data_IF_047929600630
#
_entry.id   IF_047929600630
#
_cell.length_a   1.000
_cell.length_b   1.000
_cell.length_c   1.000
_cell.angle_alpha   90.00
_cell.angle_beta   90.00
_cell.angle_gamma   90.00
#
_symmetry.space_group_name_H-M   'P 1'
#
loop_
_entity.id
_entity.type
_entity.pdbx_description
1 polymer ?
#
# COMPACT_ATOMS: atom_id res chain seq x y z
N UNK A 1 11.49 -26.27 -7.77
CA UNK A 1 10.85 -25.30 -6.40
C UNK A 1 9.80 -24.99 -6.87
N UNK A 2 8.36 -24.49 -6.18
CA UNK A 2 7.12 -23.99 -6.73
C UNK A 2 7.83 -22.72 -6.65
N UNK A 3 7.47 -21.48 -7.32
CA UNK A 3 7.64 -20.25 -7.27
C UNK A 3 6.50 -19.67 -6.19
N UNK A 4 6.52 -18.35 -5.65
CA UNK A 4 5.68 -17.70 -4.89
C UNK A 4 4.44 -17.90 -5.46
N UNK A 5 3.31 -17.84 -4.68
CA UNK A 5 2.14 -17.91 -5.02
C UNK A 5 1.53 -16.85 -5.28
N UNK A 6 1.31 -16.17 -6.37
CA UNK A 6 0.35 -14.83 -6.71
C UNK A 6 -1.07 -14.57 -6.26
N UNK A 7 -1.36 -13.58 -6.71
CA UNK A 7 -2.65 -13.13 -6.21
C UNK A 7 -3.74 -13.61 -7.44
N UNK A 8 -4.31 -14.52 -7.03
CA UNK A 8 -5.59 -14.98 -8.43
C UNK A 8 -6.36 -13.74 -9.15
N UNK A 9 -6.44 -13.91 -10.03
CA UNK A 9 -7.24 -12.85 -11.15
C UNK A 9 -8.53 -13.63 -11.21
N UNK A 10 -9.53 -12.58 -10.43
CA UNK A 10 -11.49 -12.63 -10.68
C UNK A 10 -11.69 -12.14 -11.79
N UNK A 11 -13.13 -12.79 -11.55
CA UNK A 11 -14.23 -11.98 -12.75
C UNK A 11 -14.30 -10.66 -12.17
N UNK A 12 -13.79 -10.23 -10.98
CA UNK A 12 -13.73 -8.80 -10.31
C UNK A 12 -12.61 -7.84 -10.71
N UNK A 13 -12.08 -8.52 -10.98
CA UNK A 13 -10.62 -8.37 -11.98
C UNK A 13 -10.51 -7.30 -13.51
N UNK A 14 -11.27 -8.18 -13.89
CA UNK A 14 -11.65 -8.48 -15.64
C UNK A 14 -12.10 -7.14 -16.08
N UNK A 15 -11.72 -6.46 -17.13
CA UNK A 15 -12.95 -6.45 -18.18
C UNK A 15 -13.83 -7.44 -18.71
N UNK A 16 -15.00 -7.34 -19.68
CA UNK A 16 -15.78 -8.00 -20.17
C UNK A 16 -15.06 -8.54 -21.62
N UNK A 17 -13.55 -7.85 -22.21
CA UNK A 17 -12.70 -8.84 -23.02
C UNK A 17 -11.72 -10.03 -21.97
N UNK A 18 -11.76 -9.79 -21.09
CA UNK A 18 -10.79 -10.35 -20.61
C UNK A 18 -9.64 -9.71 -19.74
N UNK A 19 -9.06 -8.69 -20.30
CA UNK A 19 -8.08 -7.63 -19.48
C UNK A 19 -8.70 -7.46 -18.33
N UNK A 20 -7.48 -7.31 -17.45
CA UNK A 20 -7.06 -6.84 -16.06
C UNK A 20 -7.86 -5.08 -16.26
N UNK A 21 -8.54 -4.89 -14.99
CA UNK A 21 -9.02 -3.62 -15.05
C UNK A 21 -7.64 -2.75 -14.32
N UNK A 22 -8.21 -1.46 -14.85
CA UNK A 22 -7.18 -0.43 -13.89
C UNK A 22 -7.49 -0.05 -12.59
N UNK A 23 -8.91 -0.13 -12.09
CA UNK A 23 -9.12 -0.55 -10.75
C UNK A 23 -8.94 -1.94 -9.65
N UNK A 24 -8.36 -3.01 -10.33
CA UNK A 24 -7.70 -4.14 -9.65
C UNK A 24 -5.96 -3.75 -9.78
N UNK A 25 -5.72 -3.13 -10.84
CA UNK A 25 -4.47 -2.50 -10.74
C UNK A 25 -3.93 -1.82 -9.50
N UNK A 26 -5.10 -0.89 -9.45
CA UNK A 26 -5.06 0.41 -8.09
C UNK A 26 -5.12 -0.59 -6.89
N UNK A 27 -6.24 -1.18 -6.54
CA UNK A 27 -6.45 -2.32 -5.48
C UNK A 27 -4.72 -2.87 -4.95
N UNK A 28 -4.48 -3.82 -6.04
CA UNK A 28 -3.23 -4.23 -5.90
C UNK A 28 -1.76 -3.95 -5.34
N UNK A 29 -1.44 -2.77 -6.11
CA UNK A 29 -0.42 -1.87 -5.77
C UNK A 29 -0.70 -0.88 -4.73
N UNK A 30 -1.82 -0.77 -4.01
CA UNK A 30 -2.47 -0.16 -2.79
C UNK A 30 -2.16 -1.26 -1.50
N UNK A 31 -2.68 -2.52 -1.68
CA UNK A 31 -2.08 -3.69 -0.85
C UNK A 31 -1.00 -4.03 -1.16
N UNK A 32 0.15 -4.45 -1.68
CA UNK A 32 1.30 -4.72 -1.78
C UNK A 32 2.02 -3.48 -0.65
N UNK A 33 1.74 -2.01 -0.93
CA UNK A 33 1.98 -1.23 -0.63
C UNK A 33 2.05 -1.19 0.95
N UNK A 34 1.01 -1.84 1.34
CA UNK A 34 0.35 -1.75 2.69
C UNK A 34 0.93 -2.97 3.24
N UNK A 35 1.48 -4.14 2.99
CA UNK A 35 1.65 -5.15 3.62
C UNK A 35 3.13 -4.86 3.04
N UNK A 36 3.96 -4.00 2.54
CA UNK A 36 5.48 -3.68 2.71
C UNK A 36 5.58 -3.08 4.16
N UNK A 37 4.54 -2.08 4.03
CA UNK A 37 4.70 -0.84 5.38
C UNK A 37 4.30 -1.87 6.80
N UNK A 38 3.63 -2.84 6.80
CA UNK A 38 3.31 -3.68 8.29
C UNK A 38 4.50 -4.78 8.65
N UNK A 39 5.12 -4.98 7.20
CA UNK A 39 6.21 -5.95 7.39
C UNK A 39 7.49 -5.00 7.90
N UNK A 40 7.37 -3.45 8.07
CA UNK A 40 8.29 -2.54 8.41
C UNK A 40 8.18 -2.10 9.99
N UNK A 41 8.95 -3.70 10.48
CA UNK A 41 8.53 -3.45 12.38
C UNK A 41 9.87 -2.28 12.69
N UNK A 42 10.60 -1.42 12.39
CA UNK A 42 10.71 -0.24 12.49
C UNK A 42 9.94 1.17 12.83
N UNK A 43 9.43 1.31 11.12
CA UNK A 43 8.42 2.01 10.89
C UNK A 43 7.16 1.75 11.73
N UNK A 44 6.71 0.66 11.90
CA UNK A 44 5.80 0.56 13.20
C UNK A 44 5.93 1.15 14.62
N UNK A 45 7.37 0.47 14.80
CA UNK A 45 7.73 0.99 16.18
C UNK A 45 7.92 2.61 16.59
N UNK A 46 8.65 3.75 15.43
CA UNK A 46 8.20 5.05 14.99
C UNK A 46 7.17 5.27 15.42
N UNK A 47 6.31 5.15 14.85
CA UNK A 47 4.49 5.36 14.16
C UNK A 47 4.08 5.45 15.91
N UNK A 48 4.28 4.41 16.44
CA UNK A 48 3.72 4.15 17.93
C UNK A 48 4.57 4.98 18.99
N UNK A 49 6.05 5.40 19.06
CA UNK A 49 6.74 5.86 19.67
C UNK A 49 6.12 7.55 19.93
N UNK A 50 6.36 7.54 18.75
CA UNK A 50 5.83 9.34 17.87
C UNK A 50 4.58 9.79 17.68
N UNK A 51 3.71 9.04 17.99
CA UNK A 51 1.89 9.16 17.27
C UNK A 51 2.32 10.14 16.01
N UNK A 52 3.05 9.99 15.07
CA UNK A 52 3.03 9.84 13.49
C UNK A 52 2.43 9.12 12.38
N UNK A 53 1.99 9.39 11.46
CA UNK A 53 1.50 9.38 10.89
C UNK A 53 1.70 8.90 9.53
N UNK A 54 1.67 7.57 8.76
CA UNK A 54 2.15 7.59 7.51
C UNK A 54 1.19 7.97 6.19
N UNK A 55 1.77 8.99 5.41
CA UNK A 55 1.00 9.22 4.14
C UNK A 55 2.09 8.67 2.87
N UNK A 56 1.03 8.90 1.69
CA UNK A 56 1.62 8.29 0.65
C UNK A 56 1.10 8.83 -0.50
N UNK A 57 1.78 8.57 -1.49
CA UNK A 57 1.50 9.10 -2.71
C UNK A 57 1.91 8.00 -3.63
N UNK A 58 0.64 7.76 -4.38
CA UNK A 58 1.00 6.87 -5.46
C UNK A 58 1.46 7.61 -6.66
N UNK A 59 2.58 7.24 -7.86
CA UNK A 59 2.93 8.02 -9.06
C UNK A 59 1.83 7.17 -9.89
N UNK A 60 2.09 7.61 -11.04
CA UNK A 60 1.03 7.07 -12.17
C UNK A 60 0.88 5.54 -12.06
N UNK A 61 0.17 4.92 -12.28
CA UNK A 61 -0.08 3.64 -12.25
C UNK A 61 -0.47 3.36 -13.82
N UNK A 62 0.31 2.44 -13.91
CA UNK A 62 0.21 1.27 -15.24
C UNK A 62 -1.00 0.70 -15.78
N UNK A 63 -1.71 0.89 -16.91
CA UNK A 63 -3.15 0.66 -17.48
C UNK A 63 -3.25 -1.01 -17.70
N UNK A 64 -4.17 -1.54 -16.13
CA UNK A 64 -4.65 -3.10 -16.27
C UNK A 64 -4.25 -3.85 -17.50
N UNK A 65 -5.04 -3.50 -18.98
CA UNK A 65 -4.93 -4.15 -20.40
C UNK A 65 -3.50 -4.31 -20.46
N UNK A 66 -2.65 -3.76 -19.97
CA UNK A 66 -0.90 -3.79 -20.35
C UNK A 66 -0.67 -5.04 -19.49
N UNK A 67 -1.55 -6.06 -18.84
CA UNK A 67 -1.08 -6.92 -18.16
C UNK A 67 -1.56 -8.45 -19.04
N UNK A 68 -2.09 -8.08 -20.42
CA UNK A 68 -3.35 -9.37 -20.80
C UNK A 68 -4.29 -9.65 -19.95
N UNK A 69 -4.52 -11.18 -20.04
CA UNK A 69 -5.29 -11.86 -19.62
C UNK A 69 -4.67 -13.04 -18.58
N UNK A 70 -4.15 -12.48 -17.40
CA UNK A 70 -3.55 -13.39 -16.66
C UNK A 70 -4.25 -14.33 -15.53
N UNK A 71 -3.90 -15.27 -14.76
CA UNK A 71 -5.05 -16.32 -14.55
C UNK A 71 -4.25 -16.05 -12.95
N UNK A 72 -3.04 -15.11 -12.75
CA UNK A 72 -3.04 -14.66 -11.42
C UNK A 72 -1.49 -14.21 -11.64
N UNK A 73 -1.29 -12.75 -10.48
CA UNK A 73 -0.10 -11.43 -10.58
C UNK A 73 0.34 -11.94 -9.84
N UNK A 74 1.35 -11.89 -9.73
CA UNK A 74 2.83 -11.48 -8.27
C UNK A 74 3.40 -10.53 -8.40
N UNK A 75 3.09 -9.71 -7.17
CA UNK A 75 3.91 -8.38 -6.75
C UNK A 75 4.67 -8.66 -6.06
N UNK A 76 6.22 -7.83 -6.12
CA UNK A 76 6.74 -7.73 -5.55
C UNK A 76 7.36 -6.24 -4.82
N UNK A 77 7.19 -5.53 -3.62
CA UNK A 77 7.46 -4.13 -3.12
C UNK A 77 8.76 -4.44 -2.81
N UNK A 78 9.93 -3.18 -3.04
CA UNK A 78 11.39 -3.18 -2.50
C UNK A 78 10.94 -1.31 -2.39
N UNK A 79 11.88 -0.82 -1.06
CA UNK A 79 12.07 0.47 -1.05
C UNK A 79 13.55 0.76 -2.16
N UNK A 80 13.06 1.61 -3.03
CA UNK A 80 14.39 2.17 -4.18
C UNK A 80 14.76 2.98 -4.27
N UNK A 81 14.73 4.02 -3.19
CA UNK A 81 14.97 5.07 -3.14
C UNK A 81 14.66 5.93 -1.68
N UNK A 82 15.30 6.86 -0.94
CA UNK A 82 15.44 7.32 0.44
C UNK A 82 15.83 8.53 0.53
N UNK A 83 15.26 9.66 0.67
CA UNK A 83 15.69 10.62 1.45
C UNK A 83 14.59 11.33 2.56
N UNK A 84 15.83 12.49 2.87
CA UNK A 84 16.10 12.92 4.39
C UNK A 84 14.11 12.31 5.02
N UNK A 85 13.26 13.21 4.08
CA UNK A 85 11.65 13.34 4.36
C UNK A 85 10.49 12.20 4.02
N UNK A 86 11.07 11.17 2.64
CA UNK A 86 10.69 10.41 2.07
C UNK A 86 11.29 9.07 1.52
N UNK A 87 10.41 7.90 1.48
CA UNK A 87 11.23 7.08 0.46
C UNK A 87 10.09 7.01 -0.22
N UNK A 88 10.49 6.03 -1.25
CA UNK A 88 9.91 5.46 -2.52
C UNK A 88 9.85 3.93 -2.29
N UNK A 89 8.16 3.40 -2.56
CA UNK A 89 8.29 2.22 -2.23
C UNK A 89 8.45 1.35 -3.90
N UNK A 90 9.09 1.08 -4.69
CA UNK A 90 8.54 0.55 -5.99
C UNK A 90 8.04 -0.57 -5.84
N UNK A 91 7.19 -1.22 -6.98
CA UNK A 91 6.24 -2.37 -6.82
C UNK A 91 6.68 -3.07 -8.61
N UNK A 92 6.78 -4.00 -8.45
CA UNK A 92 6.56 -4.81 -9.56
C UNK A 92 5.76 -5.90 -9.72
N UNK A 93 4.75 -6.01 -10.45
CA UNK A 93 3.65 -6.87 -11.00
C UNK A 93 3.76 -7.77 -12.34
N UNK A 94 4.26 -9.23 -12.11
CA UNK A 94 4.03 -10.27 -12.95
C UNK A 94 2.96 -10.87 -13.35
N UNK A 95 2.56 -11.01 -14.26
CA UNK A 95 1.22 -11.95 -14.79
C UNK A 95 1.79 -13.29 -14.92
N UNK A 96 1.18 -13.97 -14.93
CA UNK A 96 1.11 -15.52 -14.63
C UNK A 96 0.26 -16.13 -15.53
N UNK A 97 0.31 -17.50 -16.45
CA UNK A 97 -0.61 -17.81 -16.58
C UNK A 97 -1.46 -17.57 -17.73
N UNK A 98 -1.20 -16.52 -18.24
CA UNK A 98 -2.11 -15.86 -19.42
C UNK A 98 -1.08 -15.74 -20.50
N UNK A 99 -1.79 -14.19 -21.72
CA UNK A 99 -0.99 -13.93 -22.93
C UNK A 99 0.06 -13.35 -22.68
N UNK A 100 0.44 -12.31 -22.01
CA UNK A 100 1.45 -11.61 -21.40
C UNK A 100 2.33 -12.07 -20.44
N UNK A 101 3.43 -11.55 -20.21
CA UNK A 101 4.68 -12.00 -18.97
C UNK A 101 5.43 -11.04 -19.01
N UNK A 102 4.81 -9.86 -19.53
CA UNK A 102 5.60 -8.16 -19.41
C UNK A 102 5.80 -8.00 -17.55
N UNK A 103 6.72 -7.54 -16.97
CA UNK A 103 6.33 -7.44 -15.68
C UNK A 103 5.93 -5.54 -16.00
N UNK A 104 5.39 -5.01 -15.38
CA UNK A 104 5.01 -3.64 -14.97
C UNK A 104 5.36 -2.78 -13.81
N UNK A 105 6.02 -1.95 -13.53
CA UNK A 105 6.00 -1.43 -12.03
C UNK A 105 5.27 0.01 -12.07
N UNK A 106 4.67 0.17 -10.64
CA UNK A 106 4.52 0.81 -9.86
C UNK A 106 5.31 1.88 -8.73
N UNK A 107 4.71 2.76 -8.59
CA UNK A 107 5.82 3.62 -7.22
C UNK A 107 4.84 4.22 -6.55
N UNK A 108 5.26 4.20 -5.60
CA UNK A 108 4.37 5.21 -4.11
C UNK A 108 5.61 5.85 -2.93
N UNK A 109 5.48 7.07 -3.08
CA UNK A 109 6.73 7.97 -2.41
C UNK A 109 5.29 8.09 -0.68
N UNK A 110 6.20 7.48 -0.19
CA UNK A 110 6.24 7.74 1.87
C UNK A 110 6.36 8.60 2.63
N UNK A 111 5.94 9.33 3.38
CA UNK A 111 6.20 10.26 4.08
C UNK A 111 5.58 9.75 5.65
N UNK A 112 6.09 10.58 6.75
CA UNK A 112 5.60 10.75 7.96
C UNK A 112 5.26 11.98 8.40
N UNK A 113 4.34 12.25 8.73
CA UNK A 113 3.44 13.18 8.93
C UNK A 113 3.20 13.44 10.84
N UNK A 114 3.37 14.57 11.32
CA UNK A 114 2.47 14.97 12.65
C UNK A 114 1.16 14.82 12.12
N UNK A 115 0.18 14.10 12.91
CA UNK A 115 -0.96 14.37 12.50
C UNK A 115 -1.97 15.73 12.47
N UNK A 116 -1.19 16.49 13.88
CA UNK A 116 -1.58 17.41 14.24
C UNK A 116 -1.36 18.51 13.55
N UNK A 117 0.01 18.61 13.01
CA UNK A 117 0.20 19.94 12.07
C UNK A 117 0.53 19.85 10.82
N UNK A 118 0.26 18.40 10.44
CA UNK A 118 0.43 18.14 8.64
C UNK A 118 1.75 18.15 8.43
N UNK A 119 2.74 18.40 9.57
CA UNK A 119 4.06 18.90 8.73
C UNK A 119 4.95 17.34 8.66
N UNK A 120 5.46 17.51 7.71
CA UNK A 120 6.34 16.44 7.19
C UNK A 120 7.79 16.26 8.21
N UNK A 121 7.64 15.10 8.76
CA UNK A 121 8.79 15.05 9.68
C UNK A 121 10.01 14.01 8.92
N UNK A 122 11.46 14.36 9.67
CA UNK A 122 12.33 13.76 9.25
C UNK A 122 12.40 12.52 9.35
N UNK A 123 12.76 11.51 8.66
CA UNK A 123 13.08 9.90 9.39
C UNK A 123 14.82 10.30 9.13
N UNK A 124 14.92 9.75 10.40
CA UNK A 124 16.06 10.02 11.09
C UNK A 124 16.91 8.80 10.84
N UNK A 125 18.10 9.23 10.62
CA UNK A 125 19.87 7.93 10.47
C UNK A 125 19.40 6.64 10.55
N UNK A 126 19.12 6.38 11.49
CA UNK A 126 18.33 4.71 11.86
C UNK A 126 17.38 4.21 11.19
N UNK A 127 16.85 5.24 10.61
CA UNK A 127 15.41 4.76 9.68
C UNK A 127 16.06 4.74 8.06
N UNK A 128 17.34 5.22 8.08
CA UNK A 128 17.36 5.39 6.12
C UNK A 128 18.01 3.81 6.50
N UNK A 129 19.39 3.26 7.27
CA UNK A 129 19.72 2.21 7.21
C UNK A 129 18.89 1.02 7.24
N UNK A 130 17.80 0.99 7.83
CA UNK A 130 17.01 0.01 8.17
C UNK A 130 16.27 -0.56 7.07
N UNK A 131 15.46 0.60 6.27
CA UNK A 131 14.90 0.46 5.30
C UNK A 131 15.34 -0.14 4.05
N UNK A 132 16.63 0.09 3.96
CA UNK A 132 17.51 -0.08 2.78
C UNK A 132 18.00 -1.86 2.96
N UNK A 133 18.26 -1.97 4.31
CA UNK A 133 18.55 -3.50 4.65
C UNK A 133 17.81 -4.27 4.72
N UNK A 134 15.94 -3.79 4.78
CA UNK A 134 14.78 -4.95 4.22
C UNK A 134 15.27 -5.98 3.07
N UNK A 135 15.21 -7.14 3.41
CA UNK A 135 15.60 -7.76 1.93
C UNK A 135 14.52 -7.61 1.55
N UNK A 136 13.96 -7.72 0.19
CA UNK A 136 12.44 -7.74 -0.35
C UNK A 136 11.42 -8.77 0.37
N UNK A 137 10.77 -7.77 1.05
CA UNK A 137 9.70 -8.46 1.65
C UNK A 137 8.40 -9.51 1.44
N UNK A 138 8.76 -9.58 -0.58
CA UNK A 138 7.56 -10.11 -0.86
C UNK A 138 8.39 -11.11 -1.87
N UNK A 139 9.91 -11.66 -1.92
CA UNK A 139 9.92 -12.89 -2.51
C UNK A 139 9.74 -14.56 -1.55
N UNK A 140 9.07 -13.82 -0.47
CA UNK A 140 8.80 -15.23 0.30
C UNK A 140 6.90 -14.87 0.55
N UNK A 141 6.11 -15.89 0.21
CA UNK A 141 4.79 -16.33 0.50
C UNK A 141 4.71 -16.01 2.17
N UNK A 142 3.84 -15.42 2.71
CA UNK A 142 2.74 -15.75 2.89
C UNK A 142 1.70 -15.87 1.49
N UNK A 143 1.21 -16.73 1.17
CA UNK A 143 -0.46 -16.26 0.72
C UNK A 143 -1.02 -15.12 1.85
N UNK A 144 -0.86 -13.66 1.39
CA UNK A 144 -2.18 -12.90 2.12
C UNK A 144 -3.64 -13.45 1.35
N UNK A 145 -4.37 -14.01 2.16
CA UNK A 145 -5.76 -14.11 1.94
C UNK A 145 -5.62 -12.86 2.43
N UNK A 146 -5.53 -11.30 1.69
CA UNK A 146 -6.38 -10.63 1.79
C UNK A 146 -7.80 -10.72 1.87
N UNK A 147 -8.67 -10.31 3.09
CA UNK A 147 -10.07 -10.96 2.77
C UNK A 147 -10.71 -9.82 2.72
N UNK A 148 -10.92 -9.77 1.49
CA UNK A 148 -11.66 -9.02 0.11
C UNK A 148 -13.16 -9.52 0.71
N UNK A 149 -13.65 -8.96 1.87
CA UNK A 149 -14.85 -8.85 2.74
C UNK A 149 -15.37 -7.15 2.01
N UNK A 150 -16.28 -7.36 1.17
CA UNK A 150 -17.18 -6.30 0.78
C UNK A 150 -18.32 -5.64 1.71
N UNK A 151 -18.07 -6.03 2.78
CA UNK A 151 -18.89 -5.30 3.89
C UNK A 151 -17.67 -5.26 5.04
N UNK A 152 -17.46 -3.49 5.08
CA UNK A 152 -17.44 -2.41 6.04
C UNK A 152 -16.01 -1.66 5.79
N UNK A 153 -16.89 -0.52 4.95
CA UNK A 153 -15.92 0.29 5.50
C UNK A 153 -16.88 1.93 5.51
N UNK A 154 -17.76 2.31 6.48
CA UNK A 154 -18.66 3.44 6.42
C UNK A 154 -17.73 4.24 7.72
N UNK A 155 -17.15 5.83 6.90
CA UNK A 155 -16.26 5.83 8.01
C UNK A 155 -17.06 6.58 9.07
N UNK A 156 -16.62 6.98 10.26
CA UNK A 156 -17.24 7.59 11.41
C UNK A 156 -16.99 9.04 11.11
N UNK A 157 -18.13 9.49 10.64
CA UNK A 157 -18.37 11.07 10.21
C UNK A 157 -17.71 12.01 12.06
N UNK A 158 -17.21 12.96 11.81
CA UNK A 158 -17.08 13.59 13.02
C UNK A 158 -18.13 14.36 13.95
N UNK A 159 -17.90 13.29 15.29
CA UNK A 159 -18.77 14.22 16.61
C UNK A 159 -18.11 15.19 16.82
N UNK A 160 -18.67 16.35 16.50
CA UNK A 160 -18.40 17.57 17.22
C UNK A 160 -18.95 17.64 18.93
N UNK A 161 -17.92 17.82 19.28
CA UNK A 161 -18.50 18.19 20.90
C UNK A 161 -19.82 19.27 21.09
N UNK A 162 -20.53 19.00 21.91
CA UNK A 162 -21.43 19.95 22.39
C UNK A 162 -21.12 20.44 23.24
N UNK A 163 -21.18 21.53 23.29
CA UNK A 163 -20.88 22.94 24.12
C UNK A 163 -21.52 22.75 25.52
N UNK A 164 -21.16 22.97 26.99
CA UNK A 164 -22.57 22.89 27.87
C UNK A 164 -23.16 24.02 28.10
N UNK A 165 -24.43 24.16 28.26
CA UNK A 165 -25.33 24.90 28.24
C UNK A 165 -25.09 25.68 29.98
N UNK A 166 -24.65 26.78 30.02
CA UNK A 166 -24.73 27.54 31.29
C UNK A 166 -26.32 27.85 31.51
N UNK A 167 -26.98 27.39 32.98
CA UNK A 167 -28.24 28.06 33.34
C UNK A 167 -28.18 28.61 34.50
N UNK A 168 -28.51 30.07 33.97
CA UNK A 168 -28.00 31.24 34.91
C UNK A 168 -29.61 31.37 35.24
N UNK A 169 -30.00 31.46 37.02
CA UNK A 169 -31.07 31.46 37.24
C UNK A 169 -31.08 32.96 37.36
N UNK A 170 -32.34 33.47 37.18
CA UNK A 170 -33.33 34.43 37.09
C UNK A 170 -35.08 34.26 37.61
#
# INVERSE_FOLDING_TARGET
>A
MAGPAGVPVTEHDVNADGTVRDAAVALWVDAARQAYLDHCALLQRLRERSGLTLRHRTGTLPAGALLGRPTSVVISASTTEFRPRSFTISMRLRPRGGDQEVALNAASVIRLEDPTTGEVVELGPPAAFLLIALPRCLDAGPTLLIPFSSDLWIPPGPSHPLLPRRMTRG
#
